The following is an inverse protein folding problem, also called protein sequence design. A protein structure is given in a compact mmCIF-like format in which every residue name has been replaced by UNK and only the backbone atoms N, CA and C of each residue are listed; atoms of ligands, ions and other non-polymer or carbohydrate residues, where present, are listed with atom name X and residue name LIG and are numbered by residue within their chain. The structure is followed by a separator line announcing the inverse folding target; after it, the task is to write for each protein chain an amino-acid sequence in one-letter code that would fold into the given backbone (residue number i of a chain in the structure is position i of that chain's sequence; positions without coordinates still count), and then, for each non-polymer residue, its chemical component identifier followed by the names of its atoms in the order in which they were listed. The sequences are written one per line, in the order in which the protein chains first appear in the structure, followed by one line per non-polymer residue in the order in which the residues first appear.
data_IF_073798344088
#
_entry.id   IF_073798344088
#
_cell.length_a   1.000
_cell.length_b   1.000
_cell.length_c   1.000
_cell.angle_alpha   90.00
_cell.angle_beta   90.00
_cell.angle_gamma   90.00
#
_symmetry.space_group_name_H-M   'P 1'
#
loop_
_entity.id
_entity.type
_entity.pdbx_description
1 polymer ?
#
# COMPACT_ATOMS: atom_id res chain seq x y z
N UNK A 1 -2.29 42.11 18.60
CA UNK A 1 -3.07 41.02 17.90
C UNK A 1 -2.39 39.85 17.82
N UNK A 2 -2.50 39.02 18.08
CA UNK A 2 -1.76 37.38 17.92
C UNK A 2 -2.10 36.90 16.64
N UNK A 3 -0.81 36.50 15.76
CA UNK A 3 -0.74 36.24 14.27
C UNK A 3 -0.38 34.60 14.60
N UNK A 4 -0.98 33.73 13.88
CA UNK A 4 -0.63 32.58 13.66
C UNK A 4 0.66 32.64 12.79
N UNK A 5 1.78 31.58 13.16
CA UNK A 5 3.04 31.29 12.43
C UNK A 5 3.21 30.31 12.44
N UNK A 6 3.50 29.88 10.95
CA UNK A 6 4.52 28.51 10.50
C UNK A 6 6.06 28.56 10.36
N UNK A 7 6.21 27.25 10.49
CA UNK A 7 7.45 26.83 10.31
C UNK A 7 8.13 25.34 10.01
N UNK A 8 9.03 25.02 9.51
CA UNK A 8 8.92 23.80 9.17
C UNK A 8 10.55 23.49 10.08
N UNK A 9 10.39 22.25 10.53
CA UNK A 9 10.88 21.78 11.49
C UNK A 9 11.41 19.97 10.92
N UNK A 10 12.93 20.05 10.70
CA UNK A 10 13.26 18.44 10.61
C UNK A 10 12.78 17.76 11.96
N UNK A 11 12.52 16.35 11.43
CA UNK A 11 12.50 15.52 12.44
C UNK A 11 12.83 14.96 12.09
N UNK A 12 13.44 13.59 12.91
CA UNK A 12 14.33 11.89 12.72
C UNK A 12 12.93 11.46 13.23
N UNK A 13 12.08 10.63 12.52
CA UNK A 13 10.65 9.61 12.76
C UNK A 13 11.64 8.18 12.86
N UNK A 14 11.41 7.77 13.89
CA UNK A 14 11.87 6.37 14.14
C UNK A 14 10.72 5.56 13.04
N UNK A 15 11.07 4.62 12.25
CA UNK A 15 10.52 3.64 11.80
C UNK A 15 11.31 1.74 12.13
N UNK A 16 10.27 0.72 12.20
CA UNK A 16 10.38 -0.50 11.69
C UNK A 16 10.18 -0.91 10.62
N UNK A 17 10.60 -1.93 10.29
CA UNK A 17 10.17 -3.00 9.19
C UNK A 17 10.44 -3.99 9.25
N UNK A 18 9.46 -5.01 8.44
CA UNK A 18 9.96 -6.58 8.14
C UNK A 18 10.85 -6.44 6.43
N UNK A 19 11.97 -7.65 6.96
CA UNK A 19 12.57 -7.35 5.76
C UNK A 19 13.29 -9.15 5.19
N UNK A 20 13.10 -9.23 4.69
CA UNK A 20 13.55 -11.02 4.06
C UNK A 20 14.39 -10.61 2.84
N UNK A 21 15.76 -11.41 2.48
CA UNK A 21 16.60 -11.11 1.67
C UNK A 21 16.08 -11.98 0.54
N UNK A 22 16.45 -12.14 -0.38
CA UNK A 22 16.74 -12.58 -1.66
C UNK A 22 17.65 -13.07 -2.23
N UNK A 23 18.86 -14.55 -2.09
CA UNK A 23 20.06 -14.09 -3.19
C UNK A 23 19.68 -13.99 -4.83
N UNK A 24 20.96 -13.00 -5.12
CA UNK A 24 20.86 -13.07 -7.12
C UNK A 24 19.69 -12.17 -7.25
N UNK A 25 18.97 -12.15 -6.55
CA UNK A 25 17.46 -11.29 -7.15
C UNK A 25 17.54 -9.62 -7.23
N UNK A 26 16.88 -8.88 -8.45
CA UNK A 26 16.86 -7.49 -8.36
C UNK A 26 15.23 -7.64 -8.77
N UNK A 27 14.62 -8.06 -7.89
CA UNK A 27 13.17 -8.15 -7.95
C UNK A 27 12.80 -7.90 -6.46
N UNK A 28 11.97 -7.00 -5.80
CA UNK A 28 11.36 -6.63 -5.02
C UNK A 28 9.88 -6.38 -4.34
N UNK A 29 9.18 -6.96 -3.54
CA UNK A 29 8.35 -7.16 -3.03
C UNK A 29 7.96 -6.19 -1.88
N UNK A 30 6.90 -4.79 -2.03
CA UNK A 30 6.66 -3.66 -1.21
C UNK A 30 5.57 -3.52 -0.65
N UNK A 31 5.87 -4.30 0.42
CA UNK A 31 4.28 -4.74 1.23
C UNK A 31 3.53 -3.66 2.13
N UNK A 32 2.15 -2.67 1.80
CA UNK A 32 1.62 -1.90 2.50
C UNK A 32 0.81 -1.97 3.21
N UNK A 33 0.83 -1.62 4.46
CA UNK A 33 -0.81 -1.79 5.24
C UNK A 33 -1.86 -0.73 5.52
N UNK A 34 -3.02 -1.53 5.67
CA UNK A 34 -3.51 -0.61 5.95
C UNK A 34 -4.00 0.75 6.77
N UNK A 35 -4.27 1.64 7.22
CA UNK A 35 -5.23 2.45 8.35
C UNK A 35 -4.43 2.07 10.04
N UNK A 36 -4.28 2.23 10.50
CA UNK A 36 -4.06 1.42 11.81
C UNK A 36 -3.48 0.36 11.99
N UNK A 37 -2.93 -0.50 11.25
CA UNK A 37 -2.21 -1.81 10.53
C UNK A 37 -1.07 -1.56 11.01
N UNK A 38 -0.35 -2.58 11.37
CA UNK A 38 1.17 -3.17 11.36
C UNK A 38 2.00 -4.06 10.31
N UNK A 39 3.29 -3.77 9.79
CA UNK A 39 3.68 -4.77 9.10
C UNK A 39 3.85 -6.12 9.40
N UNK A 40 4.22 -6.30 10.62
CA UNK A 40 3.48 -7.91 11.28
C UNK A 40 2.50 -8.20 10.59
N UNK A 41 1.19 -7.55 10.81
CA UNK A 41 -0.27 -8.42 10.56
C UNK A 41 -0.62 -8.12 9.03
N UNK A 42 -0.34 -6.94 8.04
CA UNK A 42 -0.34 -7.15 6.66
C UNK A 42 0.45 -8.10 6.42
N UNK A 43 1.56 -8.64 6.56
CA UNK A 43 2.28 -9.70 5.61
C UNK A 43 1.76 -10.52 6.22
N UNK A 44 1.34 -11.40 7.01
CA UNK A 44 0.37 -12.36 7.45
C UNK A 44 -0.42 -12.57 6.86
N UNK A 45 -1.57 -11.19 6.70
CA UNK A 45 -2.63 -11.57 5.81
C UNK A 45 -2.33 -11.49 3.99
N UNK A 46 -1.45 -10.85 4.01
CA UNK A 46 -1.30 -10.78 2.59
C UNK A 46 -0.50 -12.07 1.90
N UNK A 47 0.99 -12.32 2.47
CA UNK A 47 1.56 -13.40 1.94
C UNK A 47 1.24 -14.73 2.68
N UNK A 48 0.98 -14.88 4.06
CA UNK A 48 0.72 -15.66 4.93
C UNK A 48 2.03 -15.97 5.46
N UNK A 49 2.52 -17.26 5.85
CA UNK A 49 4.03 -17.55 6.68
C UNK A 49 4.84 -17.82 5.67
N UNK A 50 4.71 -18.37 4.74
CA UNK A 50 5.19 -19.20 3.86
C UNK A 50 6.92 -18.01 2.83
N UNK A 51 7.93 -18.27 2.79
CA UNK A 51 8.36 -17.63 1.87
C UNK A 51 8.48 -17.02 0.75
N UNK A 52 8.53 -15.67 0.42
CA UNK A 52 8.63 -16.21 -1.18
C UNK A 52 9.95 -16.21 -1.58
N UNK A 53 10.67 -16.94 -2.21
CA UNK A 53 11.96 -16.98 -2.22
C UNK A 53 12.82 -16.01 -3.27
N UNK A 54 12.08 -15.73 -4.09
CA UNK A 54 12.21 -15.00 -5.13
C UNK A 54 12.74 -14.10 -5.55
N UNK A 55 11.78 -12.95 -4.29
CA UNK A 55 11.87 -11.57 -4.48
C UNK A 55 12.32 -11.25 -2.57
N UNK A 56 13.06 -10.33 -2.73
CA UNK A 56 13.30 -9.69 -1.50
C UNK A 56 11.62 -8.59 -0.83
N UNK A 57 11.70 -9.09 0.45
CA UNK A 57 10.49 -8.67 0.47
C UNK A 57 10.84 -7.57 1.75
N UNK A 58 9.96 -6.33 1.68
CA UNK A 58 10.30 -5.21 2.54
C UNK A 58 8.12 -4.95 2.95
N UNK A 59 8.31 -4.85 4.32
CA UNK A 59 7.08 -4.38 4.96
C UNK A 59 7.35 -3.06 5.76
N UNK A 60 7.37 -2.35 5.60
CA UNK A 60 7.62 -1.19 6.66
C UNK A 60 6.39 -0.64 7.30
N UNK A 61 6.85 -0.24 8.99
CA UNK A 61 5.52 0.25 9.19
C UNK A 61 5.25 1.88 8.64
N UNK A 62 4.03 2.62 8.46
CA UNK A 62 3.83 3.93 7.89
C UNK A 62 4.47 5.16 9.07
N UNK A 63 4.57 5.85 8.98
CA UNK A 63 5.02 6.81 9.60
C UNK A 63 4.74 7.73 10.48
N UNK A 64 3.51 7.62 10.54
CA UNK A 64 2.60 8.13 11.52
C UNK A 64 1.78 7.05 12.61
N UNK A 65 2.20 7.23 13.51
CA UNK A 65 1.49 6.45 15.10
C UNK A 65 -0.63 6.69 14.75
N UNK A 66 -0.77 5.37 14.38
CA UNK A 66 -2.31 5.39 14.54
C UNK A 66 -2.98 4.52 15.27
N UNK A 67 -2.42 4.26 16.57
CA UNK A 67 -3.17 3.43 18.07
C UNK A 67 -4.42 3.04 17.73
N UNK A 68 -5.19 2.01 18.04
CA UNK A 68 -6.45 1.84 17.98
C UNK A 68 -6.67 1.43 19.94
N UNK A 69 -7.75 2.76 20.31
CA UNK A 69 -8.30 2.43 21.75
C UNK A 69 -8.61 0.80 21.85
N UNK A 70 -8.39 0.50 22.57
CA UNK A 70 -9.65 -1.43 22.60
C UNK A 70 -9.46 -1.34 24.59
N UNK A 71 -10.77 -0.92 24.92
CA UNK A 71 -11.23 -1.23 26.61
C UNK A 71 -10.07 -0.56 27.32
N UNK A 72 -9.10 -1.40 28.00
CA UNK A 72 -7.83 -0.46 28.93
C UNK A 72 -6.95 -0.63 27.71
N UNK A 73 -6.56 -0.59 26.51
CA UNK A 73 -5.23 -0.76 26.44
C UNK A 73 -4.77 0.06 25.02
N UNK A 74 -3.99 0.42 24.30
CA UNK A 74 -3.86 0.87 22.90
C UNK A 74 -3.10 -0.49 22.06
N UNK A 75 -3.93 -0.65 21.13
CA UNK A 75 -3.53 -1.66 20.18
C UNK A 75 -2.62 -0.52 18.89
N UNK A 76 -1.42 -1.04 18.83
CA UNK A 76 -0.39 -0.56 18.20
C UNK A 76 -0.82 -0.43 16.77
N UNK A 77 -0.84 0.47 15.93
CA UNK A 77 -0.86 0.72 14.43
C UNK A 77 -0.08 1.85 14.01
N UNK A 78 -0.04 1.94 12.65
CA UNK A 78 0.16 3.32 12.10
C UNK A 78 -0.29 3.75 10.49
N UNK A 79 -0.30 4.61 10.21
CA UNK A 79 -1.09 5.25 9.02
C UNK A 79 0.31 6.17 8.17
N UNK A 80 0.03 5.61 6.37
CA UNK A 80 1.02 6.52 5.86
C UNK A 80 0.33 7.95 5.48
N UNK A 81 -0.75 8.40 5.67
CA UNK A 81 -1.07 9.55 5.47
C UNK A 81 -2.77 9.75 6.23
N UNK A 82 -2.73 11.37 6.54
CA UNK A 82 -4.51 11.22 7.10
C UNK A 82 -5.15 12.35 6.12
N UNK A 83 -6.26 12.01 5.84
CA UNK A 83 -7.14 12.70 5.29
C UNK A 83 -8.97 12.87 6.30
N UNK A 84 -9.51 13.75 5.85
CA UNK A 84 -10.34 14.78 6.68
C UNK A 84 -11.58 12.94 5.96
N UNK A 85 -12.24 12.82 6.79
CA UNK A 85 -13.02 12.08 6.04
C UNK A 85 -14.23 12.68 5.40
N UNK A 86 -14.67 13.73 5.88
CA UNK A 86 -15.78 14.74 6.19
C UNK A 86 -15.72 16.14 4.74
N UNK A 87 -14.50 16.30 4.72
CA UNK A 87 -14.07 17.70 3.68
C UNK A 87 -13.20 16.84 2.39
N UNK A 88 -12.91 15.79 2.81
CA UNK A 88 -11.80 15.35 2.17
C UNK A 88 -10.39 15.77 1.75
N UNK A 89 -9.65 16.77 2.55
CA UNK A 89 -9.32 17.22 2.96
C UNK A 89 -7.89 16.56 3.34
N UNK A 90 -6.86 17.02 2.86
CA UNK A 90 -5.18 15.91 3.31
C UNK A 90 -4.81 16.65 4.14
N UNK A 91 -4.73 16.40 5.36
CA UNK A 91 -4.61 16.46 6.71
C UNK A 91 -2.76 16.24 6.35
N UNK A 92 -2.24 15.43 6.12
CA UNK A 92 -1.14 14.80 5.58
C UNK A 92 -1.07 14.52 4.80
N UNK A 93 0.26 14.71 3.42
CA UNK A 93 0.07 14.60 2.07
C UNK A 93 0.92 12.89 2.30
N UNK A 94 0.04 12.28 0.84
CA UNK A 94 0.65 10.67 0.81
C UNK A 94 2.22 11.28 0.16
N UNK A 95 2.30 11.90 -0.46
CA UNK A 95 3.70 12.31 -0.94
C UNK A 95 4.85 12.75 -0.36
N UNK A 96 4.50 13.18 0.54
CA UNK A 96 5.54 13.35 1.95
C UNK A 96 5.92 11.85 2.50
N UNK A 97 4.69 11.13 3.34
CA UNK A 97 4.95 9.30 2.71
C UNK A 97 5.90 9.24 1.94
N UNK A 98 5.77 9.41 0.38
CA UNK A 98 5.86 8.83 -0.42
C UNK A 98 7.84 8.47 -0.46
N UNK A 99 7.93 9.85 -0.60
CA UNK A 99 9.24 10.39 -0.61
C UNK A 99 9.88 10.23 0.60
N UNK A 100 9.31 10.59 1.92
CA UNK A 100 9.91 9.22 2.87
C UNK A 100 10.69 8.07 2.73
N UNK A 101 9.90 7.08 2.53
CA UNK A 101 9.50 5.53 2.47
C UNK A 101 10.71 5.51 1.07
N UNK A 102 10.94 6.27 0.23
CA UNK A 102 12.01 5.91 -1.40
C UNK A 102 12.92 6.23 -0.45
N UNK A 103 13.52 7.39 0.30
CA UNK A 103 14.76 7.68 1.42
C UNK A 103 14.83 6.41 1.77
N UNK A 104 13.87 5.48 2.69
CA UNK A 104 14.79 4.77 3.78
C UNK A 104 14.54 3.60 2.34
N UNK A 105 14.32 2.82 1.56
CA UNK A 105 14.44 2.05 0.65
C UNK A 105 15.71 2.40 -0.11
N UNK A 106 16.51 4.04 -0.05
CA UNK A 106 17.59 3.84 -0.65
C UNK A 106 18.47 3.70 0.46
N UNK A 107 18.22 4.49 1.73
CA UNK A 107 19.65 4.11 3.01
C UNK A 107 19.61 2.49 2.98
N UNK A 108 18.76 1.75 3.24
CA UNK A 108 18.78 0.50 3.14
C UNK A 108 19.12 -0.34 2.18
N UNK A 109 20.21 0.29 1.07
CA UNK A 109 20.78 -0.71 -0.27
C UNK A 109 19.42 -0.90 -0.65
N UNK A 110 18.42 -0.82 -0.88
CA UNK A 110 17.18 -1.48 -2.25
C UNK A 110 16.75 -1.04 -3.12
N UNK A 111 17.81 0.60 -3.53
CA UNK A 111 16.71 1.24 -4.41
C UNK A 111 17.02 0.96 -5.83
N UNK A 112 18.09 -0.22 -6.18
CA UNK A 112 18.37 -1.08 -7.33
C UNK A 112 16.99 -1.66 -7.57
N UNK A 113 16.33 -2.37 -6.83
CA UNK A 113 15.34 -3.44 -6.96
C UNK A 113 14.43 -2.68 -7.76
N UNK A 114 13.67 -3.72 -8.37
CA UNK A 114 12.49 -3.66 -9.87
C UNK A 114 11.41 -4.17 -8.49
N UNK A 115 10.40 -2.95 -7.76
CA UNK A 115 9.20 -3.92 -7.45
C UNK A 115 7.91 -4.06 -7.52
N UNK A 116 7.37 -4.93 -6.97
CA UNK A 116 5.80 -5.28 -6.95
C UNK A 116 5.53 -4.14 -5.79
N UNK A 117 4.38 -4.06 -5.93
CA UNK A 117 3.94 -2.68 -4.55
C UNK A 117 2.58 -4.08 -3.94
N UNK A 118 2.10 -4.59 -3.09
CA UNK A 118 1.60 -5.02 -2.91
C UNK A 118 0.43 -4.21 -1.37
N UNK A 119 -0.67 -3.36 -1.75
CA UNK A 119 -1.18 -2.53 -1.08
C UNK A 119 -2.41 -2.96 -0.51
N UNK A 120 -2.86 -3.02 1.01
CA UNK A 120 -4.18 -3.53 1.63
C UNK A 120 -4.50 -2.04 1.85
N UNK A 121 -6.18 -1.72 1.55
CA UNK A 121 -6.77 -0.63 2.14
C UNK A 121 -6.09 0.74 1.61
N UNK A 122 -5.79 1.35 2.56
CA UNK A 122 -4.48 2.65 2.51
C UNK A 122 -3.80 2.53 1.93
N UNK A 123 -3.00 1.57 1.84
CA UNK A 123 -1.85 1.13 1.62
C UNK A 123 -1.63 0.92 -0.02
N UNK A 124 -3.07 0.32 -0.31
CA UNK A 124 -3.16 0.25 -1.81
C UNK A 124 -3.70 1.88 -2.25
N UNK A 125 -4.29 2.54 -1.94
CA UNK A 125 -4.52 4.40 -2.25
C UNK A 125 -3.14 4.69 -2.13
N UNK A 126 -2.50 4.36 -1.58
CA UNK A 126 -0.72 4.94 -1.19
C UNK A 126 -0.07 4.57 -2.07
N UNK A 127 -0.18 3.18 -3.27
CA UNK A 127 1.13 2.81 -3.80
C UNK A 127 1.38 3.75 -5.16
N UNK A 128 0.51 4.25 -5.47
CA UNK A 128 0.91 4.77 -6.74
C UNK A 128 1.08 6.24 -6.43
N UNK A 129 1.08 6.72 -5.54
CA UNK A 129 2.33 7.89 -5.11
C UNK A 129 3.55 7.18 -5.03
N UNK A 130 4.26 6.26 -4.31
CA UNK A 130 5.59 5.99 -4.59
C UNK A 130 5.99 6.18 -6.31
N UNK A 131 5.48 5.26 -6.95
CA UNK A 131 5.75 5.32 -8.16
C UNK A 131 6.11 6.72 -8.69
N UNK A 132 4.71 7.70 -8.62
CA UNK A 132 4.81 8.99 -8.94
C UNK A 132 6.34 9.42 -8.62
N UNK A 133 6.64 9.61 -7.19
CA UNK A 133 7.65 10.17 -6.16
C UNK A 133 8.76 8.92 -6.78
N UNK A 134 8.84 8.56 -8.07
CA UNK A 134 10.06 7.62 -8.87
C UNK A 134 10.48 6.64 -8.36
N UNK A 135 9.55 5.47 -7.59
CA UNK A 135 10.26 4.19 -7.15
C UNK A 135 9.81 3.25 -8.41
N UNK A 136 11.22 2.55 -8.87
CA UNK A 136 11.12 2.02 -9.55
C UNK A 136 9.69 0.35 -9.76
N UNK A 137 8.83 0.66 -10.43
CA UNK A 137 7.40 -0.19 -9.86
C UNK A 137 7.32 -1.17 -11.32
N UNK A 138 6.84 -1.85 -11.22
CA UNK A 138 5.84 -2.73 -12.53
C UNK A 138 4.38 -3.33 -12.27
N UNK A 139 4.30 -3.22 -11.13
CA UNK A 139 3.07 -3.97 -10.91
C UNK A 139 2.36 -3.37 -9.57
N UNK A 140 1.72 -3.08 -9.65
CA UNK A 140 0.29 -2.71 -8.29
C UNK A 140 -0.48 -4.14 -7.77
N UNK A 141 -0.84 -4.18 -6.93
CA UNK A 141 -1.49 -5.46 -6.58
C UNK A 141 -2.37 -4.43 -5.26
N UNK A 142 -3.59 -4.13 -5.76
CA UNK A 142 -4.63 -3.49 -4.50
C UNK A 142 -5.25 -4.16 -3.81
N UNK A 143 -5.17 -4.66 -2.56
CA UNK A 143 -6.28 -5.38 -1.82
C UNK A 143 -7.14 -4.30 -0.82
N UNK A 144 -8.65 -4.36 -1.29
CA UNK A 144 -9.68 -3.75 -0.66
C UNK A 144 -9.15 -2.48 -0.60
N UNK A 145 -8.94 -1.98 -1.68
CA UNK A 145 -8.81 -0.63 -2.00
C UNK A 145 -9.44 0.26 -3.54
N UNK A 146 -10.08 1.18 -3.64
CA UNK A 146 -10.40 1.50 -4.73
C UNK A 146 -9.28 2.51 -5.59
N UNK A 147 -9.58 2.67 -6.42
CA UNK A 147 -8.46 3.74 -7.69
C UNK A 147 -8.87 4.73 -8.02
N UNK A 148 -7.87 5.81 -7.67
CA UNK A 148 -8.28 6.83 -8.05
C UNK A 148 -7.82 7.23 -9.16
N UNK A 149 -8.24 8.10 -10.25
CA UNK A 149 -7.37 8.17 -11.56
C UNK A 149 -6.36 9.08 -11.63
N UNK A 150 -7.06 10.67 -10.77
CA UNK A 150 -5.54 11.61 -10.72
C UNK A 150 -4.49 10.73 -9.56
N UNK A 151 -4.26 9.76 -9.09
CA UNK A 151 -3.11 9.26 -8.35
C UNK A 151 -2.42 8.42 -9.15
N UNK A 152 -3.33 8.35 -10.63
CA UNK A 152 -2.57 7.64 -11.76
C UNK A 152 -2.30 8.06 -12.58
N UNK A 153 -2.54 9.20 -12.78
CA UNK A 153 -2.13 10.03 -14.15
C UNK A 153 -0.68 10.46 -14.03
N UNK A 154 -0.64 10.20 -15.76
CA UNK A 154 1.01 10.41 -16.02
C UNK A 154 1.71 9.13 -15.69
N UNK A 155 1.42 8.29 -15.14
CA UNK A 155 2.08 6.65 -15.25
C UNK A 155 1.79 5.92 -15.95
N UNK A 156 2.87 5.66 -16.44
CA UNK A 156 2.98 4.41 -17.80
C UNK A 156 3.70 3.13 -17.49
N UNK A 157 3.60 2.24 -18.22
CA UNK A 157 4.52 0.84 -18.04
C UNK A 157 4.18 0.52 -16.69
N UNK A 158 2.78 0.47 -15.98
CA UNK A 158 2.47 0.36 -14.94
C UNK A 158 1.18 -1.45 -15.17
N UNK A 159 1.42 -2.35 -14.59
CA UNK A 159 -0.03 -2.88 -14.30
C UNK A 159 -0.39 -2.89 -13.10
N UNK A 160 -1.49 -2.70 -13.26
CA UNK A 160 -2.30 -2.66 -11.73
C UNK A 160 -3.51 -3.99 -11.55
N UNK A 161 -3.34 -4.33 -10.46
CA UNK A 161 -4.58 -5.73 -10.15
C UNK A 161 -5.34 -5.15 -9.26
N UNK A 162 -6.32 -5.31 -9.23
CA UNK A 162 -7.41 -5.47 -8.02
C UNK A 162 -8.15 -6.53 -7.30
N UNK A 163 -7.83 -7.15 -5.77
CA UNK A 163 -8.06 -7.71 -5.57
C UNK A 163 -9.10 -7.38 -4.40
N UNK A 164 -10.44 -7.55 -4.24
CA UNK A 164 -11.35 -7.18 -3.42
C UNK A 164 -12.50 -8.18 -2.87
N UNK A 165 -13.12 -8.20 -1.50
CA UNK A 165 -14.02 -8.69 -1.00
C UNK A 165 -15.35 -8.12 -1.44
N UNK A 166 -16.71 -8.69 -2.02
CA UNK A 166 -17.88 -8.15 -2.39
C UNK A 166 -18.80 -8.37 -1.15
N UNK A 167 -18.30 -8.43 -0.03
CA UNK A 167 -18.91 -7.70 1.63
C UNK A 167 -18.31 -6.72 2.34
N UNK A 168 -17.26 -6.07 1.49
CA UNK A 168 -16.11 -5.20 2.22
C UNK A 168 -17.30 -4.00 2.47
N UNK A 169 -17.29 -3.75 3.61
CA UNK A 169 -18.11 -2.27 3.86
C UNK A 169 -17.46 -1.32 4.35
N UNK A 170 -16.60 -1.29 4.65
CA UNK A 170 -15.63 -0.75 4.74
C UNK A 170 -14.39 0.14 3.17
N UNK A 171 -14.34 -0.59 2.37
CA UNK A 171 -14.04 0.25 0.96
C UNK A 171 -15.16 -0.44 0.11
N UNK A 172 -16.76 0.08 -0.31
CA UNK A 172 -17.61 -0.53 -1.13
C UNK A 172 -17.15 -1.18 -2.29
N UNK A 173 -17.41 -2.36 -2.23
CA UNK A 173 -16.84 -2.90 -3.63
C UNK A 173 -17.74 -2.44 -5.23
N UNK A 174 -18.90 -1.87 -4.99
CA UNK A 174 -19.19 -1.58 -6.54
C UNK A 174 -18.25 -0.58 -6.65
N UNK A 175 -18.16 0.49 -5.51
CA UNK A 175 -17.16 1.63 -5.88
C UNK A 175 -15.65 1.27 -6.43
N UNK A 176 -14.98 0.17 -5.97
CA UNK A 176 -13.98 0.16 -6.16
C UNK A 176 -13.88 -0.56 -7.53
N UNK A 177 -14.88 -1.35 -7.95
CA UNK A 177 -15.10 -1.95 -9.24
C UNK A 177 -14.87 -0.60 -10.51
N UNK A 178 -15.97 0.22 -10.14
CA UNK A 178 -16.18 0.46 -10.96
C UNK A 178 -14.83 1.88 -11.42
N UNK A 179 -14.09 2.12 -10.13
CA UNK A 179 -12.82 3.17 -10.06
C UNK A 179 -11.48 2.20 -10.90
N UNK A 180 -11.63 0.39 -10.46
CA UNK A 180 -11.03 0.07 -11.41
C UNK A 180 -11.52 0.12 -12.94
N UNK A 181 -12.63 0.00 -13.14
CA UNK A 181 -12.90 -0.29 -14.69
C UNK A 181 -12.56 0.89 -14.97
N UNK A 182 -12.38 2.13 -14.70
CA UNK A 182 -11.83 3.57 -15.00
C UNK A 182 -10.36 3.64 -15.67
N UNK A 183 -9.56 2.44 -14.50
CA UNK A 183 -7.72 2.27 -14.84
C UNK A 183 -7.72 1.84 -15.95
N UNK A 184 -8.78 0.46 -16.30
CA UNK A 184 -8.66 -0.29 -17.67
C UNK A 184 -8.83 0.49 -18.82
N UNK A 185 -9.45 1.75 -18.72
CA UNK A 185 -9.88 2.24 -20.07
C UNK A 185 -8.57 3.11 -20.06
N UNK A 186 -7.81 3.09 -19.09
CA UNK A 186 -6.33 4.09 -19.39
C UNK A 186 -5.17 2.79 -19.66
N UNK A 187 -5.50 1.69 -19.86
CA UNK A 187 -4.58 0.66 -20.31
C UNK A 187 -4.04 -0.21 -19.30
N UNK A 188 -3.74 0.82 -17.78
CA UNK A 188 -2.86 0.23 -17.04
C UNK A 188 -3.23 -0.69 -15.86
N UNK A 189 -4.83 -0.45 -15.87
CA UNK A 189 -5.93 -1.48 -15.07
C UNK A 189 -5.71 -3.06 -16.09
N UNK A 190 -5.42 -4.30 -15.74
CA UNK A 190 -5.15 -5.42 -15.86
C UNK A 190 -6.46 -5.88 -15.51
N UNK A 191 -6.63 -6.60 -14.48
CA UNK A 191 -7.49 -7.45 -13.36
C UNK A 191 -8.17 -7.09 -12.23
N UNK A 192 -9.06 -7.46 -12.34
CA UNK A 192 -9.95 -7.56 -10.67
C UNK A 192 -10.77 -8.49 -10.59
N UNK A 193 -10.40 -8.92 -9.24
CA UNK A 193 -10.91 -10.32 -9.07
C UNK A 193 -11.92 -10.41 -7.57
N UNK A 194 -12.91 -10.03 -7.70
CA UNK A 194 -13.74 -10.57 -6.61
C UNK A 194 -14.02 -11.77 -6.12
N UNK A 195 -13.55 -11.68 -4.38
CA UNK A 195 -14.00 -12.20 -3.79
C UNK A 195 -15.21 -12.65 -3.28
N UNK A 196 -15.73 -13.75 -3.46
CA UNK A 196 -17.31 -13.93 -3.08
C UNK A 196 -17.48 -13.94 -1.34
N UNK A 197 -18.23 -13.70 -0.48
CA UNK A 197 -18.53 -13.84 0.45
C UNK A 197 -17.17 -13.01 1.40
N UNK A 198 -16.15 -12.18 1.19
CA UNK A 198 -14.79 -11.92 2.00
C UNK A 198 -15.66 -10.65 2.40
N UNK A 199 -15.56 -9.96 3.37
CA UNK A 199 -15.30 -8.33 3.96
C UNK A 199 -13.79 -7.95 3.79
N UNK A 200 -13.67 -6.87 4.21
CA UNK A 200 -12.80 -6.02 4.34
C UNK A 200 -11.05 -6.93 5.26
N UNK A 201 -10.82 -7.71 3.88
CA UNK A 201 -9.85 -8.95 4.58
C UNK A 201 -9.10 -9.50 3.17
N UNK A 202 -8.43 -10.71 3.55
CA UNK A 202 -8.06 -11.35 2.41
C UNK A 202 -8.03 -12.76 2.91
N UNK A 203 -8.83 -13.69 2.04
CA UNK A 203 -8.94 -15.60 2.63
C UNK A 203 -7.74 -15.91 1.52
N UNK A 204 -7.80 -17.40 1.71
CA UNK A 204 -6.78 -18.23 1.25
C UNK A 204 -6.57 -18.58 -0.44
N UNK A 205 -7.64 -18.18 -0.98
CA UNK A 205 -8.58 -17.77 -2.63
C UNK A 205 -7.50 -16.47 -2.91
N UNK A 206 -7.59 -15.46 -2.00
CA UNK A 206 -7.23 -13.99 -2.39
C UNK A 206 -5.64 -14.35 -2.16
N UNK A 207 -5.07 -14.52 -1.71
CA UNK A 207 -3.65 -15.34 -1.23
C UNK A 207 -3.21 -16.19 -3.01
N UNK A 208 -3.89 -16.83 -2.82
CA UNK A 208 -3.82 -17.72 -4.20
C UNK A 208 -3.49 -16.61 -5.33
N UNK A 209 -4.13 -15.51 -5.41
CA UNK A 209 -4.29 -15.14 -6.94
C UNK A 209 -2.97 -14.06 -6.57
N UNK A 210 -2.78 -13.62 -5.31
CA UNK A 210 -1.39 -13.07 -5.12
C UNK A 210 -0.29 -13.72 -5.52
N UNK A 211 -0.51 -14.96 -5.27
CA UNK A 211 1.38 -15.92 -5.47
C UNK A 211 1.09 -16.09 -7.11
N UNK A 212 -0.13 -16.54 -7.94
CA UNK A 212 -0.36 -16.52 -9.15
C UNK A 212 0.23 -15.08 -9.86
N UNK A 213 -0.29 -13.98 -9.25
CA UNK A 213 0.66 -12.75 -10.04
C UNK A 213 2.12 -12.02 -9.65
N UNK A 214 2.33 -12.92 -9.01
CA UNK A 214 3.59 -12.65 -8.46
C UNK A 214 4.43 -13.51 -9.42
N UNK A 215 4.42 -14.83 -9.74
CA UNK A 215 4.86 -15.72 -10.90
C UNK A 215 4.73 -15.97 -12.21
N UNK A 216 3.85 -14.59 -12.70
CA UNK A 216 3.41 -14.49 -13.80
C UNK A 216 4.60 -13.47 -14.79
N UNK A 217 5.20 -13.69 -15.41
CA UNK A 217 6.72 -13.14 -16.25
C UNK A 217 5.88 -11.71 -16.26
#
# INVERSE_FOLDING_TARGET
VSSLKSTQLELKIPTSYLYESAKNSKRGILVLHGFSDTAKSVKRRLLGEEPVSDYHVFVPNGFFPSPTKRENEFKEGYAWYFRDPVSGNQMISPEFAAQSLIRLIQQEGLGELTWTIIGFSQGGFFAPFLVKAGLSCKKIIGVGAAYRLDAYEGLSNLEVHGIHGEKDLIVNFEYAQASFQALKEQEIGKNFFSLPGVAHTLNDSGRKIIRDLLSSK
#
